data_IF_609828544710
#
_entry.id   IF_609828544710
#
_cell.length_a   1.000
_cell.length_b   1.000
_cell.length_c   1.000
_cell.angle_alpha   90.00
_cell.angle_beta   90.00
_cell.angle_gamma   90.00
#
_symmetry.space_group_name_H-M   'P 1'
#
loop_
_entity.id
_entity.type
_entity.pdbx_description
1 polymer ?
#
# COMPACT_ATOMS: atom_id res chain seq x y z
N UNK A 1 21.90 41.60 -8.79
CA UNK A 1 20.29 41.04 -8.82
C UNK A 1 19.77 40.04 -7.70
N UNK A 2 18.79 40.77 -7.09
CA UNK A 2 18.42 40.37 -5.35
C UNK A 2 17.28 39.26 -5.92
N UNK A 3 17.52 38.11 -5.93
CA UNK A 3 17.35 37.19 -5.39
C UNK A 3 16.01 37.05 -4.83
N UNK A 4 14.63 37.58 -5.02
CA UNK A 4 13.59 37.61 -4.20
C UNK A 4 12.94 36.16 -4.24
N UNK A 5 12.96 35.65 -3.04
CA UNK A 5 12.66 34.23 -3.52
C UNK A 5 11.15 34.31 -2.71
N UNK A 6 10.20 33.65 -2.96
CA UNK A 6 8.55 34.23 -2.85
C UNK A 6 8.55 32.85 -1.94
N UNK A 7 8.66 32.86 -0.19
CA UNK A 7 8.95 31.99 0.44
C UNK A 7 7.24 31.32 0.65
N UNK A 8 6.00 31.71 0.18
CA UNK A 8 4.78 30.94 0.28
C UNK A 8 5.02 30.41 -1.08
N UNK A 9 5.62 30.31 -2.09
CA UNK A 9 6.15 29.39 -3.28
C UNK A 9 6.48 28.43 -2.55
N UNK A 10 7.30 28.70 -1.70
CA UNK A 10 8.25 27.37 -1.21
C UNK A 10 7.53 26.64 0.17
N UNK A 11 6.83 27.58 0.57
CA UNK A 11 5.96 26.47 1.57
C UNK A 11 4.80 25.65 0.63
N UNK A 12 4.49 25.83 -0.12
CA UNK A 12 3.00 25.38 -0.85
C UNK A 12 3.87 24.27 -1.64
N UNK A 13 5.07 24.30 -1.51
CA UNK A 13 6.03 23.32 -2.85
C UNK A 13 6.27 22.02 -1.46
N UNK A 14 6.97 22.72 -0.27
CA UNK A 14 7.12 21.87 0.94
C UNK A 14 5.79 20.57 1.38
N UNK A 15 4.09 21.49 1.98
CA UNK A 15 3.11 20.68 1.75
C UNK A 15 2.81 19.86 0.69
N UNK A 16 3.21 20.01 -0.49
CA UNK A 16 2.35 19.04 -1.87
C UNK A 16 3.32 18.20 -1.58
N UNK A 17 4.98 18.59 -1.39
CA UNK A 17 5.68 17.18 -1.45
C UNK A 17 5.51 16.23 -0.15
N UNK A 18 5.27 16.68 0.72
CA UNK A 18 4.53 16.04 2.24
C UNK A 18 3.44 15.43 1.80
N UNK A 19 2.27 15.88 1.28
CA UNK A 19 1.44 15.21 1.02
C UNK A 19 1.45 14.14 -0.48
N UNK A 20 2.33 14.17 -1.26
CA UNK A 20 2.01 13.22 -2.26
C UNK A 20 2.94 11.92 -1.31
N UNK A 21 4.09 11.95 -0.44
CA UNK A 21 5.17 11.33 0.28
C UNK A 21 4.22 10.21 0.95
N UNK A 22 3.19 10.74 1.91
CA UNK A 22 1.62 10.30 2.18
C UNK A 22 0.76 9.18 1.39
N UNK A 23 0.40 9.88 0.14
CA UNK A 23 -0.18 9.66 -0.59
C UNK A 23 0.54 8.21 -1.50
N UNK A 24 1.50 8.57 -1.30
CA UNK A 24 2.54 6.99 -1.85
C UNK A 24 2.67 6.20 -0.93
N UNK A 25 2.76 6.41 0.33
CA UNK A 25 3.00 5.22 1.48
C UNK A 25 1.59 4.73 1.42
N UNK A 26 0.19 5.57 1.75
CA UNK A 26 -1.11 5.34 1.42
C UNK A 26 -1.38 3.94 0.62
N UNK A 27 -0.95 4.46 -0.68
CA UNK A 27 -1.20 3.90 -2.18
C UNK A 27 -0.49 1.91 -1.65
N UNK A 28 0.90 1.96 -0.83
CA UNK A 28 2.01 1.10 -0.82
C UNK A 28 1.07 0.09 0.16
N UNK A 29 0.31 0.90 1.62
CA UNK A 29 -0.33 0.17 2.41
C UNK A 29 -1.81 -0.25 2.57
N UNK A 30 -2.60 0.77 1.33
CA UNK A 30 -3.95 0.05 1.13
C UNK A 30 -4.64 0.14 -0.18
N UNK A 31 -3.47 0.70 -1.74
CA UNK A 31 -3.66 0.26 -2.94
C UNK A 31 -4.13 -0.76 -3.82
N UNK A 32 -3.96 -1.79 -2.65
CA UNK A 32 -4.71 -3.11 -3.12
C UNK A 32 -5.84 -3.08 -3.07
N UNK A 33 -6.43 -3.30 -4.69
CA UNK A 33 -8.19 -3.10 -4.92
C UNK A 33 -9.04 -4.16 -4.06
N UNK A 34 -10.18 -4.17 -3.81
CA UNK A 34 -10.70 -5.16 -3.48
C UNK A 34 -10.99 -6.74 -3.67
N UNK A 35 -10.88 -6.74 -5.47
CA UNK A 35 -10.66 -7.63 -6.21
C UNK A 35 -8.95 -8.33 -6.05
N UNK A 36 -7.97 -7.58 -5.83
CA UNK A 36 -6.85 -8.15 -5.44
C UNK A 36 -6.90 -8.86 -4.10
N UNK A 37 -7.60 -8.40 -3.28
CA UNK A 37 -7.42 -8.33 -1.99
C UNK A 37 -8.32 -9.86 -1.99
N UNK A 38 -9.49 -10.08 -2.91
CA UNK A 38 -10.28 -11.25 -2.37
C UNK A 38 -9.87 -12.33 -3.44
N UNK A 39 -8.59 -12.11 -4.53
CA UNK A 39 -8.23 -13.61 -5.24
C UNK A 39 -6.52 -13.58 -4.23
N UNK A 40 -6.40 -12.59 -3.93
CA UNK A 40 -5.20 -13.50 -2.64
C UNK A 40 -6.08 -14.20 -1.35
N UNK A 41 -7.13 -13.18 -1.03
CA UNK A 41 -7.74 -14.50 0.10
C UNK A 41 -8.43 -15.75 -0.70
N UNK A 42 -9.15 -16.05 -1.67
CA UNK A 42 -8.93 -17.19 -2.08
C UNK A 42 -8.18 -18.24 -2.70
N UNK A 43 -6.62 -17.72 -3.04
CA UNK A 43 -5.59 -18.71 -3.26
C UNK A 43 -5.06 -18.39 -1.96
N UNK A 44 -5.27 -17.99 -0.59
CA UNK A 44 -4.66 -18.56 0.68
C UNK A 44 -5.67 -19.57 1.52
N UNK A 45 -6.64 -19.32 0.96
CA UNK A 45 -8.15 -20.23 1.26
C UNK A 45 -7.86 -21.72 0.71
N UNK A 46 -7.40 -21.89 -0.67
CA UNK A 46 -7.41 -22.74 -1.47
C UNK A 46 -5.95 -23.83 -0.96
N UNK A 47 -4.84 -22.91 -0.82
CA UNK A 47 -3.24 -23.24 -0.48
C UNK A 47 -3.88 -23.97 1.28
N UNK A 48 -4.79 -23.20 2.22
CA UNK A 48 -5.22 -24.14 3.05
C UNK A 48 -5.89 -25.25 3.29
N UNK A 49 -6.60 -25.09 2.48
CA UNK A 49 -7.35 -26.93 2.93
C UNK A 49 -6.67 -27.61 1.63
N UNK A 50 -5.86 -27.43 0.75
CA UNK A 50 -4.82 -28.52 0.08
C UNK A 50 -3.89 -28.87 0.97
N UNK A 51 -3.41 -27.93 2.00
CA UNK A 51 -2.68 -28.44 2.82
C UNK A 51 -3.68 -29.23 3.73
N UNK A 52 -4.86 -28.61 4.65
CA UNK A 52 -5.43 -30.23 5.44
C UNK A 52 -5.76 -31.06 4.69
N UNK A 53 -5.71 -31.06 3.92
CA UNK A 53 -5.89 -32.66 2.85
C UNK A 53 -5.30 -33.16 2.66
N UNK A 54 -3.34 -32.56 2.77
CA UNK A 54 -2.43 -33.30 2.67
C UNK A 54 -1.66 -33.55 3.92
N UNK A 55 -2.51 -33.14 5.08
CA UNK A 55 -2.24 -33.17 6.49
C UNK A 55 -3.09 -34.93 6.38
N UNK A 56 -2.04 -36.14 7.13
CA UNK A 56 -2.28 -37.20 7.66
C UNK A 56 -2.52 -36.94 9.36
N UNK A 57 -3.50 -37.52 9.49
CA UNK A 57 -3.97 -37.35 10.97
C UNK A 57 -2.58 -38.02 11.54
N UNK A 58 -1.73 -37.63 12.03
CA UNK A 58 -0.40 -37.84 12.69
C UNK A 58 -0.86 -38.15 14.59
N UNK A 59 -1.64 -38.90 14.82
CA UNK A 59 -2.37 -40.11 15.67
C UNK A 59 -3.25 -39.07 17.40
#
# INVERSE_FOLDING_TARGET
MSNVVNLNKVRKKKSRAADKSRADANAVLHGRSKTDKALDKARRDKAAKDHASHKRDDA
#
